data_IF_250352508818
#
_entry.id   IF_250352508818
#
_cell.length_a   1.000
_cell.length_b   1.000
_cell.length_c   1.000
_cell.angle_alpha   90.00
_cell.angle_beta   90.00
_cell.angle_gamma   90.00
#
_symmetry.space_group_name_H-M   'P 1'
#
loop_
_entity.id
_entity.type
_entity.pdbx_description
1 polymer ?
#
# COMPACT_ATOMS: atom_id res chain seq x y z
N UNK A 1 -7.20 -18.40 -8.97
CA UNK A 1 -6.76 -18.63 -8.18
C UNK A 1 -6.07 -17.19 -8.13
N UNK A 2 -7.06 -16.12 -6.76
CA UNK A 2 -6.23 -15.36 -6.28
C UNK A 2 -4.77 -15.10 -5.73
N UNK A 3 -3.49 -14.72 -6.12
CA UNK A 3 -2.55 -14.66 -5.55
C UNK A 3 -2.46 -14.31 -4.15
N UNK A 4 -1.48 -14.72 -3.21
CA UNK A 4 -1.54 -14.42 -2.12
C UNK A 4 -1.26 -12.69 -1.80
N UNK A 5 -1.21 -12.03 -1.18
CA UNK A 5 -0.84 -10.54 -1.47
C UNK A 5 0.37 -10.48 -0.48
N UNK A 6 1.09 -9.82 -1.43
CA UNK A 6 2.88 -9.02 -0.60
C UNK A 6 2.45 -8.70 0.39
N UNK A 7 3.49 -8.79 0.99
CA UNK A 7 3.47 -7.88 2.77
C UNK A 7 5.10 -7.54 2.40
N UNK A 8 5.05 -5.90 2.54
CA UNK A 8 5.65 -4.86 2.57
C UNK A 8 5.42 -4.36 3.87
N UNK A 9 7.11 -4.23 4.44
CA UNK A 9 7.46 -3.34 5.74
C UNK A 9 8.06 -2.16 5.05
N UNK A 10 7.26 -0.81 5.63
CA UNK A 10 7.38 0.31 5.64
C UNK A 10 7.83 1.08 7.07
N UNK A 11 7.76 0.37 8.17
CA UNK A 11 7.17 1.22 9.79
C UNK A 11 9.16 1.56 9.87
N UNK A 12 8.95 3.06 10.53
CA UNK A 12 10.22 3.81 10.68
C UNK A 12 10.01 4.73 9.62
N UNK A 13 9.50 4.69 8.24
CA UNK A 13 9.81 5.14 7.10
C UNK A 13 8.97 6.61 7.29
N UNK A 14 9.45 8.29 6.99
CA UNK A 14 8.24 8.86 6.56
C UNK A 14 8.20 9.77 5.05
N UNK A 15 7.00 9.91 5.16
CA UNK A 15 6.75 10.43 3.67
C UNK A 15 7.72 10.88 2.85
N UNK A 16 8.14 10.84 1.94
CA UNK A 16 7.14 9.87 0.94
C UNK A 16 7.26 8.60 0.64
N UNK A 17 7.96 7.77 1.96
CA UNK A 17 8.60 6.24 2.09
C UNK A 17 7.91 5.11 1.46
N UNK A 18 6.71 5.09 2.31
CA UNK A 18 5.57 4.12 2.24
C UNK A 18 4.26 4.02 0.66
N UNK A 19 4.23 5.25 0.62
CA UNK A 19 3.90 5.29 -0.61
C UNK A 19 4.73 4.87 -2.21
N UNK A 20 6.14 5.18 -2.29
CA UNK A 20 7.04 4.47 -2.88
C UNK A 20 6.98 3.08 -3.23
N UNK A 21 7.24 2.63 -1.58
CA UNK A 21 7.42 1.15 -1.11
C UNK A 21 6.44 0.27 -1.91
N UNK A 22 4.64 0.88 -1.76
CA UNK A 22 3.83 0.38 -2.26
C UNK A 22 3.69 0.48 -3.76
N UNK A 23 4.18 1.09 -3.89
CA UNK A 23 4.21 1.62 -5.82
C UNK A 23 5.19 0.78 -6.56
N UNK A 24 6.05 0.49 -5.96
CA UNK A 24 7.33 -0.66 -6.45
C UNK A 24 6.65 -2.06 -5.98
N UNK A 25 6.05 -2.31 -5.18
CA UNK A 25 5.78 -4.00 -4.76
C UNK A 25 4.34 -3.84 -5.86
N UNK A 26 3.31 -3.14 -5.67
CA UNK A 26 2.39 -3.62 -7.11
C UNK A 26 2.80 -3.48 -8.67
N UNK A 27 4.10 -3.06 -8.80
CA UNK A 27 4.57 -3.42 -10.49
C UNK A 27 4.65 -5.08 -10.24
N UNK A 28 4.94 -5.82 -9.70
CA UNK A 28 5.20 -6.86 -9.18
C UNK A 28 4.42 -7.80 -9.02
N UNK A 29 3.56 -7.28 -8.11
CA UNK A 29 2.44 -8.15 -7.52
C UNK A 29 1.12 -7.69 -8.44
N UNK A 30 -0.15 -8.35 -7.69
CA UNK A 30 -1.61 -8.08 -8.27
C UNK A 30 -2.35 -7.49 -6.58
N UNK A 31 -1.60 -8.15 -5.64
CA UNK A 31 -1.90 -7.33 -4.38
C UNK A 31 -1.38 -7.18 -3.19
N UNK A 32 -0.81 -6.21 -2.01
CA UNK A 32 0.21 -5.93 -1.55
C UNK A 32 -0.95 -5.46 -0.39
N UNK A 33 -0.13 -5.64 0.72
CA UNK A 33 -0.60 -5.44 2.34
C UNK A 33 0.47 -4.78 2.60
N UNK A 34 0.51 -3.69 3.01
CA UNK A 34 1.84 -2.56 3.75
C UNK A 34 1.70 -2.34 5.23
N UNK A 35 2.74 -2.40 5.90
CA UNK A 35 2.79 -1.77 7.39
C UNK A 35 3.56 -0.22 7.33
N UNK A 36 2.70 0.64 7.88
CA UNK A 36 3.87 1.95 7.47
C UNK A 36 2.85 2.62 9.17
N UNK A 37 3.97 3.04 10.08
CA UNK A 37 3.45 3.72 11.45
C UNK A 37 3.58 5.45 11.19
N UNK A 38 4.25 5.57 9.84
CA UNK A 38 4.02 7.11 9.90
C UNK A 38 2.08 8.02 9.88
N UNK A 39 1.71 8.80 10.50
CA UNK A 39 0.38 8.95 10.59
C UNK A 39 -0.09 9.59 9.48
N UNK A 40 0.73 9.71 7.90
CA UNK A 40 0.06 10.29 6.97
C UNK A 40 0.14 9.55 5.86
N UNK A 41 0.82 8.30 6.11
CA UNK A 41 0.65 7.02 5.46
C UNK A 41 -1.00 6.73 4.63
N UNK A 42 -1.88 7.00 5.65
CA UNK A 42 -3.06 6.74 5.40
C UNK A 42 -3.79 7.17 4.01
N UNK A 43 -3.38 8.33 4.07
CA UNK A 43 -3.94 9.84 3.54
C UNK A 43 -2.97 9.56 2.17
N UNK A 44 -1.48 9.03 2.33
CA UNK A 44 -1.12 9.15 1.23
C UNK A 44 -0.98 8.06 0.02
N UNK A 45 -1.25 6.84 1.07
CA UNK A 45 -1.23 5.58 0.09
C UNK A 45 -3.06 5.43 -0.25
N UNK A 46 -4.06 5.74 0.14
CA UNK A 46 -5.06 6.51 -0.42
C UNK A 46 -5.39 7.42 -1.67
N UNK A 47 -4.44 8.61 -1.70
CA UNK A 47 -4.45 9.87 -2.69
C UNK A 47 -3.33 8.71 -3.97
N UNK A 48 -2.20 7.71 -3.57
CA UNK A 48 -1.63 7.09 -4.83
C UNK A 48 -2.65 6.11 -5.56
N UNK A 49 -3.48 5.33 -4.59
CA UNK A 49 -3.96 4.23 -5.35
C UNK A 49 -5.17 5.14 -5.63
N UNK A 50 -5.65 5.86 -5.40
CA UNK A 50 -6.70 7.06 -6.37
C UNK A 50 -6.10 7.43 -7.91
N UNK A 51 -4.59 7.68 -7.47
CA UNK A 51 -3.75 8.23 -8.74
C UNK A 51 -3.82 7.25 -9.78
N UNK A 52 -3.29 5.91 -9.31
CA UNK A 52 -3.41 4.70 -10.25
C UNK A 52 -4.63 4.33 -10.87
N UNK A 53 -5.51 4.06 -9.90
CA UNK A 53 -7.00 3.55 -10.30
C UNK A 53 -7.00 2.23 -9.60
N UNK A 54 -6.61 2.24 -8.52
CA UNK A 54 -6.07 0.96 -7.40
C UNK A 54 -7.07 0.82 -6.57
N UNK A 55 -7.64 -0.35 -6.10
CA UNK A 55 -8.27 -0.35 -4.42
C UNK A 55 -7.79 0.11 -3.22
N UNK A 56 -7.92 0.45 -2.63
CA UNK A 56 -7.46 0.47 -1.19
C UNK A 56 -8.29 0.20 -0.09
N UNK A 57 -7.61 -0.33 1.04
CA UNK A 57 -8.10 -0.30 2.45
C UNK A 57 -7.50 -0.06 3.49
N UNK A 58 -7.94 0.56 4.68
CA UNK A 58 -7.61 0.37 5.68
C UNK A 58 -7.85 -0.81 6.60
N UNK A 59 -6.62 -1.39 7.22
CA UNK A 59 -7.28 -2.49 8.24
C UNK A 59 -6.56 -2.93 9.69
N UNK A 60 -6.57 -1.40 9.40
CA UNK A 60 -6.26 -1.26 11.13
C UNK A 60 -4.61 -1.15 11.25
N UNK A 61 -4.20 -1.26 12.82
CA UNK A 61 -3.01 -1.15 13.03
C UNK A 61 -1.78 -0.69 12.30
N UNK A 62 -1.74 0.15 11.47
CA UNK A 62 -0.70 0.66 10.63
C UNK A 62 -0.80 -0.11 9.63
N UNK A 63 -1.78 -1.08 9.33
CA UNK A 63 -1.79 -2.00 7.92
C UNK A 63 -3.06 -1.40 6.76
N UNK A 64 -2.45 -1.29 5.71
CA UNK A 64 -3.27 -1.13 4.43
C UNK A 64 -3.22 -1.73 3.16
N UNK A 65 -4.43 -2.28 2.78
CA UNK A 65 -4.38 -3.36 1.42
C UNK A 65 -4.12 -2.60 0.54
N UNK A 66 -3.42 -2.75 -0.93
CA UNK A 66 -3.61 -2.00 -1.87
C UNK A 66 -3.71 -3.49 -3.06
N UNK A 67 -4.74 -3.31 -4.24
CA UNK A 67 -4.59 -4.19 -5.47
C UNK A 67 -5.18 -2.94 -6.52
N UNK A 68 -4.43 -3.98 -7.90
CA UNK A 68 -4.68 -3.61 -8.94
C UNK A 68 -6.00 -3.53 -9.22
N UNK A 69 -6.60 -2.98 -10.20
CA UNK A 69 -7.65 -3.42 -11.18
C UNK A 69 -7.73 -4.84 -11.50
N UNK A 70 -8.52 -5.78 -11.84
CA UNK A 70 -8.70 -7.00 -12.94
C UNK A 70 -8.56 -6.42 -13.64
#
# INVERSE_FOLDING_TARGET
MAADPVIVNARGMKCPWPALRAARALRAAQAIVIEADDPIAPRELEALAQAQGWRFSALGDHRFALARPD
#
